data_IF_529609103290
#
_entry.id   IF_529609103290
#
_cell.length_a   1.000
_cell.length_b   1.000
_cell.length_c   1.000
_cell.angle_alpha   90.00
_cell.angle_beta   90.00
_cell.angle_gamma   90.00
#
_symmetry.space_group_name_H-M   'P 1'
#
loop_
_entity.id
_entity.type
_entity.pdbx_description
1 polymer ?
#
# COMPACT_ATOMS: atom_id res chain seq x y z
N UNK A 1 19.58 -2.93 4.04
CA UNK A 1 18.85 -4.45 4.65
C UNK A 1 17.44 -4.58 3.87
N UNK A 2 17.40 -5.45 3.09
CA UNK A 2 16.06 -5.56 2.66
C UNK A 2 14.55 -5.80 3.23
N UNK A 3 13.86 -5.09 3.08
CA UNK A 3 12.29 -5.38 2.95
C UNK A 3 11.53 -6.64 2.95
N UNK A 4 11.35 -7.29 3.38
CA UNK A 4 10.04 -8.59 3.07
C UNK A 4 8.87 -8.17 2.34
N UNK A 5 8.39 -6.80 2.70
CA UNK A 5 7.36 -5.75 1.98
C UNK A 5 7.38 -4.99 0.95
N UNK A 6 6.93 -5.43 -0.42
CA UNK A 6 7.30 -3.91 -1.10
C UNK A 6 5.20 -3.59 -1.61
N UNK A 7 5.93 -2.20 -2.29
CA UNK A 7 4.62 -1.55 -2.52
C UNK A 7 4.68 -0.79 -3.10
N UNK A 8 4.04 -0.21 -4.14
CA UNK A 8 3.81 0.97 -5.19
C UNK A 8 2.31 1.98 -5.14
N UNK A 9 2.92 2.90 -5.48
CA UNK A 9 1.64 3.77 -4.88
C UNK A 9 1.42 4.23 -6.91
N UNK A 10 0.50 3.36 -7.62
CA UNK A 10 0.23 4.16 -8.90
C UNK A 10 -0.67 5.12 -9.43
N UNK A 11 -1.65 5.75 -8.16
CA UNK A 11 -2.23 7.13 -8.75
C UNK A 11 -2.66 6.79 -7.24
N UNK A 12 -2.92 8.57 -7.09
CA UNK A 12 -3.24 9.84 -6.22
C UNK A 12 -4.39 10.43 -6.93
N UNK A 13 -5.38 10.65 -6.75
CA UNK A 13 -6.04 11.70 -7.58
C UNK A 13 -7.35 11.80 -6.53
N UNK A 14 -8.33 12.97 -6.80
CA UNK A 14 -8.89 13.58 -5.83
C UNK A 14 -10.00 12.58 -4.65
N UNK A 15 -10.32 11.81 -5.29
CA UNK A 15 -10.35 10.70 -4.26
C UNK A 15 -9.87 9.71 -4.15
N UNK A 16 -9.10 8.67 -4.44
CA UNK A 16 -8.45 7.50 -4.59
C UNK A 16 -7.59 7.39 -4.74
N UNK A 17 -6.55 6.34 -3.90
CA UNK A 17 -5.29 6.03 -3.76
C UNK A 17 -5.49 4.58 -4.83
N UNK A 18 -4.68 4.02 -5.31
CA UNK A 18 -4.75 3.09 -6.38
C UNK A 18 -3.22 2.52 -5.90
N UNK A 19 -2.60 1.37 -5.84
CA UNK A 19 -2.00 0.77 -6.00
C UNK A 19 -1.73 -0.79 -5.62
N UNK A 20 -0.33 -1.30 -5.43
CA UNK A 20 -0.47 -2.71 -5.07
C UNK A 20 0.62 -2.76 -3.71
N UNK A 21 0.13 -3.76 -2.62
CA UNK A 21 1.37 -4.48 -2.22
C UNK A 21 1.16 -5.52 -1.31
N UNK A 22 2.63 -6.16 -1.08
CA UNK A 22 2.43 -7.79 -0.84
C UNK A 22 3.75 -7.83 -0.13
N UNK A 23 3.75 -9.24 1.10
CA UNK A 23 4.40 -9.32 1.73
C UNK A 23 5.38 -10.92 0.64
N UNK A 24 6.64 -10.69 0.30
CA UNK A 24 6.99 -11.95 -0.31
C UNK A 24 7.82 -12.97 0.13
N UNK A 25 7.93 -12.99 1.97
CA UNK A 25 7.55 -13.74 2.80
C UNK A 25 6.36 -15.02 2.94
N UNK A 26 5.35 -14.17 2.62
CA UNK A 26 3.57 -15.00 2.26
C UNK A 26 3.26 -14.45 1.50
N UNK A 27 3.47 -14.67 0.00
CA UNK A 27 2.98 -14.44 -1.01
C UNK A 27 1.22 -14.48 -1.35
N UNK A 28 0.88 -15.70 -0.13
CA UNK A 28 -0.71 -15.77 -0.77
C UNK A 28 -1.50 -15.17 0.45
N UNK A 29 -1.15 -13.86 1.31
CA UNK A 29 -1.41 -13.50 2.49
C UNK A 29 -1.49 -12.04 2.03
N UNK A 30 -2.68 -11.33 2.10
CA UNK A 30 -2.89 -9.92 1.88
C UNK A 30 -2.55 -9.02 3.02
N UNK A 31 -2.23 -8.15 2.91
CA UNK A 31 -1.30 -7.27 3.65
C UNK A 31 -2.19 -5.59 3.75
N UNK A 32 -2.52 -5.29 4.84
CA UNK A 32 -3.39 -3.96 5.01
C UNK A 32 -2.27 -2.94 4.77
N UNK A 33 -2.69 -1.64 4.57
CA UNK A 33 -2.85 -0.12 3.63
C UNK A 33 -3.31 0.56 4.45
N UNK A 34 -2.80 1.12 5.29
CA UNK A 34 -3.36 2.38 5.90
C UNK A 34 -2.58 4.27 5.63
N UNK A 35 -3.57 5.20 5.82
CA UNK A 35 -3.01 6.39 5.52
C UNK A 35 -3.32 6.90 6.66
N UNK A 36 -2.18 7.61 7.15
CA UNK A 36 -1.54 8.08 8.90
C UNK A 36 -1.45 9.17 8.29
N UNK A 37 -1.57 10.30 9.49
CA UNK A 37 -1.36 11.65 9.86
C UNK A 37 -0.66 11.51 11.32
N UNK A 38 0.82 11.61 11.77
CA UNK A 38 1.14 11.17 13.00
C UNK A 38 1.08 9.61 13.24
N UNK A 39 0.48 10.00 14.62
CA UNK A 39 -0.28 8.38 15.18
C UNK A 39 -1.69 8.20 14.73
N UNK A 40 -2.50 8.98 13.86
CA UNK A 40 -3.72 8.69 13.50
C UNK A 40 -3.64 8.09 12.06
N UNK A 41 -4.63 6.99 12.48
CA UNK A 41 -5.35 6.54 11.20
C UNK A 41 -6.52 6.99 10.84
N UNK A 42 -6.44 7.78 8.90
CA UNK A 42 -7.09 8.22 9.09
C UNK A 42 -7.91 7.07 7.58
N UNK A 43 -7.40 6.27 7.19
CA UNK A 43 -7.97 5.81 6.40
C UNK A 43 -7.20 4.92 6.52
N UNK A 44 -8.10 3.09 5.84
CA UNK A 44 -7.53 1.70 5.44
C UNK A 44 -8.19 0.79 4.95
N UNK A 45 -7.03 -0.07 4.12
CA UNK A 45 -8.13 -0.98 3.63
C UNK A 45 -7.00 -1.94 3.45
N UNK A 46 -7.32 -3.39 3.10
CA UNK A 46 -6.60 -4.70 2.38
C UNK A 46 -6.28 -4.53 1.19
N UNK A 47 -4.80 -5.08 0.56
CA UNK A 47 -4.13 -4.84 -0.67
C UNK A 47 -4.98 -6.76 -0.95
N UNK A 48 -6.23 -6.74 -1.31
CA UNK A 48 -6.38 -8.34 -1.73
C UNK A 48 -6.93 -8.26 -3.25
N UNK A 49 -6.91 -7.21 -3.58
CA UNK A 49 -7.69 -7.08 -5.35
C UNK A 49 -6.88 -7.50 -6.08
N UNK A 50 -7.52 -9.17 -6.96
CA UNK A 50 -7.29 -9.52 -8.24
C UNK A 50 -6.79 -8.55 -9.14
N UNK A 51 -5.54 -8.81 -9.79
CA UNK A 51 -4.23 -8.36 -10.78
C UNK A 51 -4.03 -9.42 -11.31
N UNK A 52 -3.97 -9.28 -12.71
CA UNK A 52 -3.53 -9.56 -13.51
C UNK A 52 -2.21 -9.44 -14.27
N UNK A 53 -1.86 -8.53 -14.17
CA UNK A 53 -0.73 -7.59 -14.37
C UNK A 53 0.16 -8.03 -12.82
N UNK A 54 -0.48 -8.43 -12.15
CA UNK A 54 0.53 -8.26 -10.99
C UNK A 54 0.99 -9.67 -10.56
N UNK A 55 -0.29 -11.04 -11.28
CA UNK A 55 -0.07 -12.30 -11.72
C UNK A 55 1.51 -12.56 -12.47
N UNK A 56 1.14 -11.70 -13.70
CA UNK A 56 1.73 -12.27 -14.92
C UNK A 56 3.75 -11.93 -14.33
N UNK A 57 3.36 -11.06 -13.21
CA UNK A 57 5.15 -10.64 -13.28
C UNK A 57 5.28 -11.45 -11.70
N UNK A 58 4.85 -12.10 -11.46
CA UNK A 58 4.71 -13.25 -10.23
C UNK A 58 5.10 -12.55 -8.88
N UNK A 59 4.25 -11.65 -8.68
CA UNK A 59 3.91 -11.15 -7.72
C UNK A 59 2.91 -11.89 -6.71
N UNK A 60 3.35 -12.90 -6.36
CA UNK A 60 2.32 -13.82 -5.26
C UNK A 60 1.56 -13.84 -6.33
N UNK A 61 0.39 -14.28 -5.60
CA UNK A 61 -1.27 -14.65 -6.02
C UNK A 61 -1.57 -14.16 -7.31
N UNK A 62 -0.94 -12.30 -7.22
CA UNK A 62 -1.97 -11.36 -7.97
C UNK A 62 -2.67 -10.95 -7.03
N UNK A 63 -3.12 -11.65 -6.25
CA UNK A 63 -4.16 -10.65 -5.28
C UNK A 63 -3.67 -9.66 -4.30
N UNK A 64 -3.16 -8.76 -4.86
CA UNK A 64 -2.33 -7.24 -3.73
C UNK A 64 -2.39 -6.60 -4.64
N UNK A 65 -3.21 -5.98 -5.46
CA UNK A 65 -3.86 -4.57 -5.15
C UNK A 65 -4.68 -3.86 -4.39
N UNK A 66 -4.68 -2.88 -3.83
CA UNK A 66 -5.42 -2.15 -3.44
C UNK A 66 -5.96 -0.94 -4.34
N UNK A 67 -7.06 -0.68 -3.61
CA UNK A 67 -8.41 1.02 -4.13
C UNK A 67 -8.39 1.47 -3.11
N UNK A 68 -8.47 2.73 -2.52
CA UNK A 68 -8.46 3.42 -1.59
C UNK A 68 -9.52 4.31 -1.65
N UNK A 69 -10.58 4.70 -1.43
CA UNK A 69 -11.77 5.81 -1.33
C UNK A 69 -11.08 7.24 0.05
N UNK A 70 -10.35 8.10 -0.72
CA UNK A 70 -10.16 9.28 0.61
C UNK A 70 -10.43 10.52 0.38
N UNK A 71 -10.37 11.44 1.21
CA UNK A 71 -11.78 12.71 0.70
C UNK A 71 -10.70 13.45 -0.23
N UNK A 72 -11.05 14.26 -0.58
CA UNK A 72 -10.27 15.40 -1.65
C UNK A 72 -8.95 16.16 -0.35
N UNK A 73 -9.74 16.47 0.84
CA UNK A 73 -8.79 17.29 1.89
C UNK A 73 -7.55 16.36 1.92
N UNK A 74 -7.91 14.78 1.79
CA UNK A 74 -7.07 14.11 2.51
C UNK A 74 -5.74 13.70 1.44
N UNK A 75 -6.16 13.97 0.04
CA UNK A 75 -5.66 13.30 -0.94
C UNK A 75 -4.61 14.96 -0.96
N UNK A 76 -4.97 16.02 -0.67
CA UNK A 76 -4.42 16.79 -0.62
C UNK A 76 -3.12 17.17 0.11
N UNK A 77 -3.48 16.80 1.34
CA UNK A 77 -2.56 16.21 2.87
C UNK A 77 -1.56 15.36 2.15
N UNK A 78 -1.46 14.02 1.29
CA UNK A 78 -0.62 13.54 0.74
C UNK A 78 -0.13 13.71 -0.07
N UNK A 79 -0.31 14.94 -1.05
CA UNK A 79 0.57 15.71 -2.20
C UNK A 79 1.45 16.39 -1.18
N UNK A 80 1.07 17.11 0.21
CA UNK A 80 2.02 18.22 0.58
C UNK A 80 2.86 17.44 1.26
N UNK A 81 3.00 15.88 1.52
CA UNK A 81 3.52 15.42 2.80
C UNK A 81 3.15 15.44 4.33
N UNK A 82 1.72 16.06 4.49
CA UNK A 82 1.09 16.07 5.71
C UNK A 82 0.30 14.51 5.75
N UNK A 83 0.51 13.88 5.58
CA UNK A 83 -0.23 12.69 5.50
C UNK A 83 0.61 11.39 5.12
N UNK A 84 0.97 10.05 5.21
CA UNK A 84 1.73 9.03 4.72
C UNK A 84 1.27 7.50 4.27
N UNK A 85 1.16 6.83 3.58
CA UNK A 85 0.70 5.65 2.93
C UNK A 85 1.52 4.92 3.38
N UNK A 86 1.16 4.21 4.92
CA UNK A 86 2.10 2.24 5.65
C UNK A 86 1.52 1.56 4.93
N UNK A 87 2.08 0.20 5.08
CA UNK A 87 1.75 -0.86 4.48
C UNK A 87 2.66 -1.59 5.47
N UNK A 88 1.56 -3.06 5.97
CA UNK A 88 2.17 -3.84 6.51
C UNK A 88 2.77 -5.49 6.43
N UNK A 89 3.37 -6.19 6.90
CA UNK A 89 3.55 -7.23 6.87
C UNK A 89 2.09 -8.11 6.78
N UNK A 90 2.59 -9.53 6.35
CA UNK A 90 1.52 -10.10 6.80
C UNK A 90 0.60 -10.73 7.51
N UNK A 91 1.64 -10.24 8.66
CA UNK A 91 1.12 -10.90 9.92
C UNK A 91 0.52 -9.20 11.17
N UNK A 92 0.34 -8.05 10.30
CA UNK A 92 0.61 -6.91 10.89
C UNK A 92 1.37 -6.48 12.00
N UNK A 93 2.57 -6.94 11.89
CA UNK A 93 3.39 -6.91 13.05
C UNK A 93 4.54 -5.95 12.87
N UNK A 94 4.79 -5.43 11.80
CA UNK A 94 5.39 -4.68 11.13
C UNK A 94 5.16 -3.51 10.12
N UNK A 95 5.32 -2.37 9.73
CA UNK A 95 4.94 -1.30 9.12
C UNK A 95 5.88 -0.43 8.51
N UNK A 96 5.84 0.18 7.28
CA UNK A 96 6.89 0.33 6.18
C UNK A 96 6.02 1.40 5.53
N UNK A 97 6.89 2.35 5.59
CA UNK A 97 6.11 3.73 4.64
C UNK A 97 6.60 3.66 3.24
N UNK A 98 5.25 3.81 2.24
CA UNK A 98 5.55 3.68 0.57
C UNK A 98 6.44 3.55 0.16
N UNK A 99 7.01 5.53 0.94
CA UNK A 99 7.96 5.94 0.31
C UNK A 99 9.36 5.53 0.48
N UNK A 100 9.40 4.71 1.38
CA UNK A 100 10.48 3.35 1.71
C UNK A 100 10.74 2.19 0.78
N UNK A 101 9.25 2.17 0.25
CA UNK A 101 9.05 0.93 -0.55
C UNK A 101 9.61 1.07 -2.07
N UNK A 102 9.05 2.22 -2.22
CA UNK A 102 9.25 2.49 -3.79
C UNK A 102 10.65 2.16 -4.32
N UNK A 103 11.81 2.15 -3.35
CA UNK A 103 13.10 2.31 -3.69
C UNK A 103 13.00 0.99 -4.15
N UNK A 104 12.55 -0.16 -4.12
CA UNK A 104 12.57 -1.21 -4.28
C UNK A 104 12.07 -1.93 -6.06
N UNK A 105 11.49 -1.00 -6.32
CA UNK A 105 10.61 -1.13 -7.93
C UNK A 105 11.61 -1.26 -8.97
#
# INVERSE_FOLDING_TARGET
MSFAVRGYIERIDSELVVGWAYDFKSPNQPVEVQVRQDSRILADTIADLSRDDLLEKGIGSGRHGFSMTISNDLCNQLYRGEAEIWVSDARSESWYRIAELRELN
#
